data_IF_298890889791
#
_entry.id   IF_298890889791
#
_cell.length_a   1.000
_cell.length_b   1.000
_cell.length_c   1.000
_cell.angle_alpha   90.00
_cell.angle_beta   90.00
_cell.angle_gamma   90.00
#
_symmetry.space_group_name_H-M   'P 1'
#
loop_
_entity.id
_entity.type
_entity.pdbx_description
1 polymer ?
#
# COMPACT_ATOMS: atom_id res chain seq x y z
N UNK A 1 -6.38 21.87 -11.35
CA UNK A 1 -7.34 22.52 -10.89
C UNK A 1 -7.40 22.18 -8.90
N UNK A 2 -6.97 22.92 -8.26
CA UNK A 2 -6.71 22.75 -7.12
C UNK A 2 -7.95 21.57 -6.13
N UNK A 3 -7.57 20.49 -6.30
CA UNK A 3 -8.52 19.78 -5.37
C UNK A 3 -8.61 20.17 -3.85
N UNK A 4 -9.84 20.54 -3.36
CA UNK A 4 -9.96 21.45 -2.35
C UNK A 4 -9.47 20.91 -1.48
N UNK A 5 -8.16 21.43 -0.37
CA UNK A 5 -7.65 20.83 0.89
C UNK A 5 -9.34 21.41 1.69
N UNK A 6 -9.84 21.14 2.20
CA UNK A 6 -10.58 21.65 3.59
C UNK A 6 -9.96 22.11 4.69
N UNK A 7 -9.45 23.25 3.92
CA UNK A 7 -8.55 24.74 5.02
C UNK A 7 -9.35 24.86 6.52
N UNK A 8 -10.91 24.83 5.76
CA UNK A 8 -11.80 25.16 7.36
C UNK A 8 -12.24 23.96 8.57
N UNK A 9 -11.58 22.43 8.16
CA UNK A 9 -11.69 21.58 9.30
C UNK A 9 -10.98 22.04 10.33
N UNK A 10 -11.19 22.06 11.48
CA UNK A 10 -10.90 22.11 12.81
C UNK A 10 -10.69 20.64 13.53
N UNK A 11 -11.22 19.96 12.88
CA UNK A 11 -11.09 18.42 13.38
C UNK A 11 -11.21 17.49 12.81
N UNK A 12 -10.44 16.23 12.62
CA UNK A 12 -10.25 15.31 12.17
C UNK A 12 -11.93 14.91 11.62
N UNK A 13 -13.38 15.37 12.46
CA UNK A 13 -14.61 14.43 11.66
C UNK A 13 -15.21 15.21 11.28
N UNK A 14 -14.33 16.72 10.94
CA UNK A 14 -15.17 17.72 9.74
C UNK A 14 -14.73 16.78 8.68
N UNK A 15 -13.99 15.82 8.31
CA UNK A 15 -13.05 15.43 6.89
C UNK A 15 -14.20 14.12 6.97
N UNK A 16 -14.90 13.51 7.78
CA UNK A 16 -15.72 12.13 8.08
C UNK A 16 -16.02 11.50 6.70
N UNK A 17 -16.42 12.22 5.69
CA UNK A 17 -17.73 12.37 5.00
C UNK A 17 -16.50 11.89 3.13
N UNK A 18 -15.10 12.48 3.61
CA UNK A 18 -14.12 12.31 2.89
C UNK A 18 -13.10 10.76 3.00
N UNK A 19 -13.10 10.29 4.04
CA UNK A 19 -12.44 9.43 4.94
C UNK A 19 -13.38 8.03 4.84
N UNK A 20 -12.67 7.08 4.28
CA UNK A 20 -13.09 5.75 4.29
C UNK A 20 -13.81 5.03 5.83
N UNK A 21 -14.20 4.46 6.07
CA UNK A 21 -14.83 3.12 7.60
C UNK A 21 -13.79 3.02 8.07
N UNK A 22 -12.58 2.63 7.70
CA UNK A 22 -11.77 1.90 8.30
C UNK A 22 -10.62 3.50 8.69
N UNK A 23 -10.20 4.61 7.78
CA UNK A 23 -9.32 5.54 8.61
C UNK A 23 -10.56 6.03 9.44
N UNK A 24 -11.66 6.30 9.30
CA UNK A 24 -12.68 6.52 10.33
C UNK A 24 -12.20 5.70 11.59
N UNK A 25 -12.48 4.54 12.06
CA UNK A 25 -12.50 3.63 13.01
C UNK A 25 -10.94 3.61 13.37
N UNK A 26 -9.96 4.14 13.09
CA UNK A 26 -8.89 4.23 13.33
C UNK A 26 -8.28 5.77 13.76
N UNK A 27 -9.08 6.46 13.13
CA UNK A 27 -9.22 7.88 13.95
C UNK A 27 -9.51 7.70 15.11
N UNK A 28 -10.53 7.18 15.56
CA UNK A 28 -11.69 7.14 16.45
C UNK A 28 -10.71 6.44 17.79
N UNK A 29 -9.57 5.42 17.48
CA UNK A 29 -9.17 4.87 18.40
C UNK A 29 -7.77 5.71 18.75
N UNK A 30 -7.18 6.34 18.04
CA UNK A 30 -6.03 7.32 18.06
C UNK A 30 -6.77 8.89 18.92
N UNK A 31 -8.46 9.17 18.73
CA UNK A 31 -8.38 10.47 19.78
C UNK A 31 -8.38 9.53 20.83
N UNK A 32 -8.84 8.73 21.51
CA UNK A 32 -8.89 8.20 22.82
C UNK A 32 -7.80 8.26 23.59
N UNK A 33 -6.83 8.09 22.67
CA UNK A 33 -5.54 7.83 23.24
C UNK A 33 -4.16 9.20 22.85
N UNK A 34 -5.04 10.33 22.88
CA UNK A 34 -4.59 11.65 22.77
C UNK A 34 -4.14 12.01 24.32
N UNK A 35 -2.94 12.80 24.21
CA UNK A 35 -2.41 13.19 25.56
C UNK A 35 -2.57 15.03 25.82
N UNK A 36 -2.63 15.19 23.90
CA UNK A 36 -2.21 16.91 24.47
C UNK A 36 -2.99 17.29 23.26
N UNK A 37 -2.81 18.81 22.96
CA UNK A 37 -3.64 19.51 21.98
C UNK A 37 -2.77 19.40 21.04
N UNK A 38 -1.26 19.06 20.97
CA UNK A 38 -0.57 18.76 19.91
C UNK A 38 -0.94 17.69 19.08
N UNK A 39 -1.00 16.44 19.77
CA UNK A 39 -1.67 15.32 18.99
C UNK A 39 -3.10 15.02 18.39
N UNK A 40 -3.49 16.09 18.75
CA UNK A 40 -5.10 16.64 18.18
C UNK A 40 -4.22 17.07 16.44
N UNK A 41 -3.63 18.03 16.53
CA UNK A 41 -3.57 18.92 15.47
C UNK A 41 -2.63 17.51 14.26
N UNK A 42 -1.86 16.92 14.82
CA UNK A 42 -1.23 16.20 13.99
C UNK A 42 -2.45 14.85 13.70
N UNK A 43 -3.11 14.52 14.61
CA UNK A 43 -4.04 13.73 14.13
C UNK A 43 -5.17 14.50 12.90
N UNK A 44 -5.49 15.55 12.99
CA UNK A 44 -6.25 16.57 12.07
C UNK A 44 -5.02 16.59 10.48
N UNK A 45 -3.95 16.83 10.98
CA UNK A 45 -3.10 16.61 9.86
C UNK A 45 -2.84 15.14 8.83
N UNK A 46 -2.77 14.37 9.44
CA UNK A 46 -2.89 12.84 8.91
C UNK A 46 -3.99 12.69 8.44
N UNK A 47 -5.35 13.24 9.02
CA UNK A 47 -6.95 13.22 8.49
C UNK A 47 -6.76 13.75 7.16
N UNK A 48 -6.42 14.83 7.17
CA UNK A 48 -6.32 15.65 5.80
C UNK A 48 -5.58 15.02 5.24
N UNK A 49 -4.42 14.28 4.88
CA UNK A 49 -3.62 13.68 4.23
C UNK A 49 -4.29 12.86 3.27
N UNK A 50 -5.07 11.65 4.45
CA UNK A 50 -5.48 10.60 3.73
C UNK A 50 -7.26 11.04 3.04
N UNK A 51 -7.55 12.05 3.19
CA UNK A 51 -9.02 12.73 2.50
C UNK A 51 -8.65 13.28 1.29
N UNK A 52 -7.45 14.01 1.16
CA UNK A 52 -6.73 14.22 -0.23
C UNK A 52 -5.88 13.06 -1.02
N UNK A 53 -5.92 12.06 -0.61
CA UNK A 53 -5.69 10.71 -0.96
C UNK A 53 -6.71 9.75 -1.37
N UNK A 54 -7.85 10.17 -0.86
CA UNK A 54 -8.81 9.77 -1.29
C UNK A 54 -9.36 10.20 -2.35
N UNK A 55 -9.85 11.54 -1.91
CA UNK A 55 -10.50 12.76 -3.62
C UNK A 55 -9.26 11.96 -4.81
N UNK A 56 -8.41 12.62 -4.52
CA UNK A 56 -7.38 12.06 -6.02
C UNK A 56 -8.15 10.75 -6.39
N UNK A 57 -7.54 9.83 -5.43
CA UNK A 57 -8.11 7.83 -5.90
C UNK A 57 -9.94 8.06 -6.87
N UNK A 58 -10.44 8.81 -6.55
CA UNK A 58 -11.89 8.68 -6.75
C UNK A 58 -12.46 9.60 -7.83
N UNK A 59 -11.76 11.00 -7.50
CA UNK A 59 -11.86 11.57 -8.36
C UNK A 59 -11.23 12.22 -9.78
N UNK A 60 -9.85 12.00 -9.54
CA UNK A 60 -8.75 12.40 -10.59
C UNK A 60 -8.43 10.86 -11.15
N UNK A 61 -8.49 9.97 -10.07
CA UNK A 61 -8.11 8.37 -10.94
C UNK A 61 -8.80 7.47 -11.02
N UNK A 62 -10.36 7.89 -10.85
CA UNK A 62 -11.41 6.82 -10.26
C UNK A 62 -12.14 6.20 -11.58
N UNK A 63 -11.37 6.56 -13.24
CA UNK A 63 -11.79 6.32 -14.31
C UNK A 63 -11.02 5.27 -14.44
N UNK A 64 -9.70 5.09 -13.93
CA UNK A 64 -8.52 3.88 -14.04
C UNK A 64 -8.80 3.05 -13.90
N UNK A 65 -9.14 1.68 -14.67
CA UNK A 65 -9.46 0.41 -13.79
C UNK A 65 -8.04 -0.02 -13.39
N UNK A 66 -8.90 -0.74 -12.98
CA UNK A 66 -7.70 -1.81 -12.04
C UNK A 66 -7.28 -3.46 -12.63
N UNK A 67 -6.38 -3.65 -12.61
CA UNK A 67 -5.81 -4.86 -13.53
C UNK A 67 -6.31 -5.82 -12.70
N UNK A 68 -6.94 -6.96 -13.86
CA UNK A 68 -7.32 -8.06 -13.16
C UNK A 68 -6.54 -8.69 -11.87
N UNK A 69 -7.06 -9.18 -10.41
CA UNK A 69 -6.48 -9.89 -9.32
C UNK A 69 -6.06 -8.94 -8.27
N UNK A 70 -6.03 -7.65 -8.84
CA UNK A 70 -6.37 -6.46 -7.60
C UNK A 70 -7.53 -5.97 -6.89
N UNK A 71 -7.35 -6.37 -5.62
CA UNK A 71 -8.46 -6.22 -4.81
C UNK A 71 -8.23 -4.27 -3.51
N UNK A 72 -6.46 -4.29 -3.70
CA UNK A 72 -6.31 -3.38 -2.21
C UNK A 72 -5.28 -2.77 -3.27
N UNK A 73 -5.41 -1.70 -3.99
CA UNK A 73 -4.15 -1.10 -4.64
C UNK A 73 -3.89 0.16 -3.43
N UNK A 74 -2.37 0.41 -3.40
CA UNK A 74 -2.38 1.83 -2.89
C UNK A 74 -3.24 3.13 -3.42
N UNK A 75 -3.05 4.32 -2.77
CA UNK A 75 -3.49 5.28 -3.29
C UNK A 75 -2.56 5.87 -4.36
N UNK A 76 -2.83 6.76 -5.06
CA UNK A 76 -2.49 7.27 -5.99
C UNK A 76 -0.80 8.72 -5.44
N UNK A 77 0.38 8.80 -6.15
CA UNK A 77 0.97 9.58 -5.78
C UNK A 77 1.91 10.33 -6.67
N UNK A 78 2.33 11.26 -6.52
CA UNK A 78 2.44 12.08 -7.26
C UNK A 78 3.94 12.71 -6.76
N UNK A 79 5.12 12.45 -8.08
CA UNK A 79 6.36 12.20 -7.77
C UNK A 79 7.43 13.67 -7.62
N UNK A 80 6.16 14.93 -7.50
CA UNK A 80 6.82 16.16 -7.78
C UNK A 80 6.92 16.85 -8.96
N UNK A 81 6.87 15.81 -9.95
CA UNK A 81 7.15 16.12 -11.37
C UNK A 81 6.03 16.23 -12.08
N UNK A 82 4.81 15.77 -12.17
CA UNK A 82 3.48 15.70 -12.36
C UNK A 82 3.04 14.47 -13.02
N UNK A 83 4.29 13.44 -12.17
CA UNK A 83 3.68 12.30 -12.71
C UNK A 83 2.99 11.40 -11.27
N UNK A 84 1.81 11.14 -11.72
CA UNK A 84 0.92 10.05 -11.29
C UNK A 84 1.44 8.23 -10.58
N UNK A 85 1.89 8.19 -10.14
CA UNK A 85 1.45 6.56 -9.90
C UNK A 85 1.17 5.71 -8.61
N UNK A 86 0.66 4.41 -8.30
CA UNK A 86 0.20 3.90 -7.23
C UNK A 86 0.78 2.39 -7.63
N UNK A 87 1.32 1.81 -6.31
CA UNK A 87 1.53 0.63 -6.09
C UNK A 87 0.41 -0.18 -5.81
N UNK A 88 0.61 -1.78 -6.39
CA UNK A 88 -0.12 -2.72 -6.88
C UNK A 88 0.33 -3.93 -6.08
N UNK A 89 -0.02 -4.64 -4.93
CA UNK A 89 -0.06 -5.95 -4.14
C UNK A 89 -0.71 -7.03 -5.47
N UNK A 90 0.19 -7.79 -6.05
CA UNK A 90 -0.08 -9.07 -6.89
C UNK A 90 -0.33 -10.21 -6.37
N UNK A 91 1.12 -10.71 -5.91
CA UNK A 91 1.36 -11.96 -5.02
C UNK A 91 2.24 -11.93 -4.27
N UNK A 92 2.56 -12.48 -2.91
CA UNK A 92 3.29 -13.21 -2.06
C UNK A 92 3.33 -14.43 -1.61
N UNK A 93 4.60 -14.88 -1.79
CA UNK A 93 4.82 -16.40 -0.91
C UNK A 93 6.15 -16.58 0.00
N UNK A 94 5.82 -16.92 1.25
CA UNK A 94 6.55 -16.72 1.89
C UNK A 94 7.03 -18.36 2.72
N UNK A 95 8.78 -18.30 2.95
CA UNK A 95 9.16 -19.94 3.67
C UNK A 95 9.11 -19.61 5.43
N UNK A 96 7.83 -20.05 6.00
CA UNK A 96 8.44 -19.42 7.17
C UNK A 96 9.25 -20.65 7.79
N UNK A 97 9.67 -19.98 8.78
CA UNK A 97 10.92 -20.38 10.07
C UNK A 97 9.97 -20.79 11.22
N UNK A 98 10.57 -21.64 11.31
CA UNK A 98 10.19 -22.73 12.93
C UNK A 98 10.04 -21.57 14.05
N UNK A 99 11.04 -20.40 14.02
CA UNK A 99 11.25 -19.64 14.98
C UNK A 99 10.55 -18.07 14.54
N UNK A 100 9.97 -17.91 15.95
CA UNK A 100 8.45 -16.73 15.37
C UNK A 100 8.70 -15.36 15.31
N UNK A 101 10.11 -14.94 14.87
CA UNK A 101 10.94 -13.79 15.42
C UNK A 101 11.64 -13.32 14.29
N UNK A 102 11.44 -14.06 13.12
CA UNK A 102 12.28 -13.08 11.85
C UNK A 102 11.53 -13.08 11.19
N UNK A 103 11.56 -12.20 9.88
CA UNK A 103 10.77 -11.96 8.93
C UNK A 103 10.88 -12.87 7.70
N UNK A 104 9.82 -13.61 7.20
CA UNK A 104 9.85 -14.93 6.61
C UNK A 104 10.80 -14.27 5.52
N UNK A 105 12.17 -15.31 4.67
CA UNK A 105 12.04 -15.19 2.98
C UNK A 105 11.02 -15.36 2.59
N UNK A 106 10.67 -14.50 1.45
CA UNK A 106 9.46 -13.83 0.54
C UNK A 106 9.63 -14.08 -0.95
N UNK A 107 8.94 -14.02 -1.27
CA UNK A 107 8.73 -13.89 -3.28
C UNK A 107 7.70 -13.17 -3.42
N UNK A 108 7.70 -12.36 -4.14
CA UNK A 108 6.56 -10.97 -4.40
C UNK A 108 6.57 -10.63 -5.54
N UNK A 109 5.30 -10.35 -6.10
CA UNK A 109 5.15 -9.62 -7.70
C UNK A 109 4.50 -8.33 -7.56
N UNK A 110 4.78 -7.43 -7.68
CA UNK A 110 4.11 -6.24 -7.30
C UNK A 110 4.44 -5.41 -8.69
N UNK A 111 3.04 -4.05 -8.63
CA UNK A 111 3.27 -3.62 -10.30
C UNK A 111 3.14 -1.56 -9.48
N UNK A 112 3.30 -1.24 -10.70
CA UNK A 112 3.09 -0.09 -10.38
C UNK A 112 2.30 0.77 -11.59
N UNK A 113 1.34 1.56 -11.13
CA UNK A 113 0.27 1.58 -12.61
C UNK A 113 0.81 3.44 -12.50
N UNK A 114 0.65 3.65 -13.97
CA UNK A 114 0.72 5.06 -14.15
C UNK A 114 -0.66 5.82 -14.71
N UNK A 115 -0.71 6.76 -14.54
CA UNK A 115 -2.30 7.60 -14.81
C UNK A 115 -2.74 7.48 -15.93
N UNK A 116 -2.08 6.75 -17.10
CA UNK A 116 -2.47 6.69 -18.55
C UNK A 116 -3.42 4.90 -18.28
N UNK A 117 -2.99 4.05 -16.84
CA UNK A 117 -3.41 2.82 -16.95
C UNK A 117 -2.67 1.46 -17.30
N UNK A 118 -1.10 1.86 -17.47
CA UNK A 118 -0.57 0.86 -18.11
C UNK A 118 0.41 0.70 -16.64
N UNK A 119 1.06 -0.91 -16.29
CA UNK A 119 1.41 -1.12 -15.23
C UNK A 119 2.79 -2.19 -15.50
N UNK A 120 3.51 -1.01 -14.53
CA UNK A 120 5.17 -2.09 -14.57
C UNK A 120 4.93 -3.37 -13.53
N UNK A 121 5.35 -4.43 -13.57
CA UNK A 121 5.14 -5.56 -12.77
C UNK A 121 6.42 -5.73 -12.55
N UNK A 122 7.14 -6.23 -11.46
CA UNK A 122 8.41 -6.49 -10.89
C UNK A 122 8.50 -7.45 -10.10
N UNK A 123 9.21 -8.53 -10.04
CA UNK A 123 9.83 -9.71 -8.94
C UNK A 123 10.36 -9.64 -8.07
N UNK A 124 10.24 -9.34 -6.66
CA UNK A 124 11.52 -9.17 -5.96
C UNK A 124 11.61 -10.67 -4.84
N UNK A 125 12.76 -10.73 -4.48
CA UNK A 125 12.89 -12.02 -3.60
C UNK A 125 13.99 -11.13 -2.69
N UNK A 126 13.38 -11.88 -1.22
CA UNK A 126 13.99 -11.12 0.28
C UNK A 126 14.32 -12.31 0.66
N UNK A 127 15.43 -13.00 0.31
CA UNK A 127 16.07 -13.66 1.49
C UNK A 127 16.65 -13.47 2.54
N UNK A 128 16.14 -13.81 3.89
CA UNK A 128 16.44 -13.58 5.08
C UNK A 128 18.01 -14.62 5.09
N UNK A 129 19.26 -13.36 5.46
CA UNK A 129 20.74 -13.86 5.67
C UNK A 129 21.02 -14.17 7.25
N UNK A 130 20.11 -13.78 8.62
CA UNK A 130 20.29 -14.20 10.06
C UNK A 130 20.56 -15.11 10.04
N UNK A 131 19.94 -16.33 9.70
CA UNK A 131 20.02 -18.13 9.70
C UNK A 131 20.56 -18.62 8.18
N UNK A 132 20.73 -20.13 7.98
CA UNK A 132 20.89 -20.98 7.11
C UNK A 132 19.89 -21.55 6.76
N UNK A 133 19.82 -21.68 5.50
CA UNK A 133 18.06 -22.41 5.32
C UNK A 133 18.74 -24.23 5.06
N UNK A 134 17.92 -24.86 5.74
CA UNK A 134 17.49 -26.26 5.07
C UNK A 134 17.73 -26.52 3.43
N UNK A 135 17.74 -27.65 3.21
CA UNK A 135 18.11 -28.11 1.86
C UNK A 135 16.35 -28.07 1.66
N UNK A 136 15.61 -28.45 2.17
CA UNK A 136 14.11 -28.37 1.59
C UNK A 136 13.25 -27.04 2.11
N UNK A 137 13.59 -26.02 2.62
CA UNK A 137 13.85 -24.96 2.88
C UNK A 137 14.22 -24.10 1.25
N UNK A 138 15.20 -24.47 1.20
CA UNK A 138 16.27 -23.79 -0.43
C UNK A 138 15.03 -24.95 -1.32
N UNK A 139 14.80 -25.53 -1.07
CA UNK A 139 14.20 -26.49 -2.45
C UNK A 139 12.94 -25.12 -2.81
N UNK A 140 12.08 -25.56 -1.53
CA UNK A 140 10.96 -24.78 -1.34
C UNK A 140 10.46 -23.27 -1.97
N UNK A 141 11.55 -22.56 -1.63
CA UNK A 141 12.32 -21.23 -1.99
C UNK A 141 12.65 -20.86 -3.43
N UNK A 142 13.46 -22.00 -3.87
CA UNK A 142 13.33 -22.05 -5.22
C UNK A 142 12.53 -21.97 -6.13
N UNK A 143 11.81 -23.05 -5.75
CA UNK A 143 10.48 -23.33 -6.63
C UNK A 143 9.24 -22.14 -6.71
N UNK A 144 9.28 -21.29 -5.03
CA UNK A 144 8.33 -20.26 -5.05
C UNK A 144 9.05 -18.69 -6.08
N UNK A 145 9.83 -19.05 -6.20
CA UNK A 145 10.97 -18.26 -7.42
C UNK A 145 10.58 -18.47 -9.03
N UNK A 146 10.56 -19.97 -9.17
CA UNK A 146 10.15 -19.73 -10.39
C UNK A 146 8.42 -19.94 -10.42
N UNK A 147 7.93 -20.57 -9.65
CA UNK A 147 6.17 -19.80 -9.68
C UNK A 147 6.18 -17.91 -10.11
N UNK A 148 6.76 -17.57 -9.03
CA UNK A 148 6.63 -16.14 -9.45
C UNK A 148 6.84 -15.72 -10.80
N UNK A 149 8.28 -15.90 -11.23
CA UNK A 149 8.94 -15.58 -12.62
C UNK A 149 8.20 -16.45 -13.51
N UNK A 150 7.16 -17.68 -13.57
CA UNK A 150 6.21 -18.18 -14.44
C UNK A 150 4.86 -16.76 -14.80
N UNK A 151 4.89 -16.36 -13.37
CA UNK A 151 3.64 -15.68 -13.33
C UNK A 151 4.19 -14.11 -13.72
N UNK A 152 5.32 -13.30 -13.26
CA UNK A 152 5.28 -12.42 -13.91
C UNK A 152 5.58 -12.55 -15.90
N UNK A 153 6.19 -13.55 -15.73
CA UNK A 153 5.39 -13.66 -17.68
C UNK A 153 4.24 -13.97 -17.69
N UNK A 154 3.47 -13.95 -17.38
CA UNK A 154 1.89 -14.16 -17.85
C UNK A 154 1.77 -12.55 -17.55
N UNK A 155 2.32 -11.86 -16.76
CA UNK A 155 1.58 -10.14 -16.90
C UNK A 155 2.12 -9.37 -17.69
N UNK A 156 3.27 -10.03 -18.52
CA UNK A 156 3.80 -9.11 -19.75
C UNK A 156 2.76 -8.84 -20.82
#
# INVERSE_FOLDING_TARGET
>A
MPTAHDDTATTWRDLADQLTPEQIRRFERYEQLLRSADDSEELLKEARWEAERNLNDVVEFGHIPLPSGISHPGHWENDGTGTWTRTMEFSRRSVDRAASDASDSSVYVDGVQAGDGAVTWSLFVLADDRAPFTAEQARRFAAMIMAAADELERLR
#
